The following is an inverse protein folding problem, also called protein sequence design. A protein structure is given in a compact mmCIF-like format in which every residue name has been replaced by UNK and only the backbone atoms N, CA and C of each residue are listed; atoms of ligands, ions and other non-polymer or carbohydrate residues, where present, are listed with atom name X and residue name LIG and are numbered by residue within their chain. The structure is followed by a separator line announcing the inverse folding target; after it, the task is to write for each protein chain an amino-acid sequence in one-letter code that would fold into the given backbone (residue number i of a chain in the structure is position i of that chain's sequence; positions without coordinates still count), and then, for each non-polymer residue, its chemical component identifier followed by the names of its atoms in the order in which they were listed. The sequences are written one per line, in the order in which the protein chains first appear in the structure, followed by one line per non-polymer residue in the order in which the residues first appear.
data_IF_964937216896
#
_entry.id   IF_964937216896
#
_cell.length_a   1.000
_cell.length_b   1.000
_cell.length_c   1.000
_cell.angle_alpha   90.00
_cell.angle_beta   90.00
_cell.angle_gamma   90.00
#
_symmetry.space_group_name_H-M   'P 1'
#
loop_
_entity.id
_entity.type
_entity.pdbx_description
1 polymer ?
#
# COMPACT_ATOMS: atom_id res chain seq x y z
N UNK A 1 15.42 79.72 -28.39
CA UNK A 1 15.86 78.88 -28.85
C UNK A 1 14.63 77.83 -29.43
N UNK A 2 14.26 77.50 -30.38
CA UNK A 2 13.56 76.33 -31.06
C UNK A 2 14.86 75.25 -30.66
N UNK A 3 14.27 73.78 -30.52
CA UNK A 3 12.79 73.16 -31.08
C UNK A 3 13.41 71.84 -31.14
N UNK A 4 12.50 71.03 -30.78
CA UNK A 4 12.49 69.53 -30.79
C UNK A 4 11.34 69.06 -31.09
N UNK A 5 10.14 69.93 -31.47
CA UNK A 5 8.68 69.02 -31.47
C UNK A 5 8.37 69.62 -32.78
N UNK A 6 8.42 68.46 -33.48
CA UNK A 6 7.59 68.36 -35.07
C UNK A 6 8.16 68.81 -36.12
N UNK A 7 8.92 68.02 -36.82
CA UNK A 7 9.16 68.29 -38.58
C UNK A 7 8.51 66.48 -39.51
N UNK A 8 7.32 67.21 -39.89
CA UNK A 8 7.01 66.58 -41.33
C UNK A 8 6.65 65.14 -41.68
N UNK A 9 5.47 64.64 -42.06
CA UNK A 9 3.99 65.32 -43.21
C UNK A 9 3.99 64.25 -44.11
N UNK A 10 2.39 64.35 -43.99
CA UNK A 10 1.91 64.32 -45.20
C UNK A 10 2.31 62.43 -45.58
N UNK A 11 1.08 62.00 -46.90
CA UNK A 11 -0.24 62.35 -47.09
C UNK A 11 -0.49 60.91 -47.97
N UNK A 12 -1.32 60.03 -47.97
CA UNK A 12 -2.43 59.16 -48.43
C UNK A 12 -1.95 58.13 -49.51
N UNK A 13 -2.69 56.92 -49.17
CA UNK A 13 -4.14 56.52 -50.13
C UNK A 13 -3.46 54.81 -50.46
N UNK A 14 -4.41 54.28 -49.92
CA UNK A 14 -5.20 53.75 -50.10
C UNK A 14 -5.97 52.41 -49.54
N UNK A 15 -6.95 52.34 -50.13
CA UNK A 15 -8.35 51.80 -49.27
C UNK A 15 -8.15 50.03 -49.57
N UNK A 16 -8.15 49.11 -49.15
CA UNK A 16 -8.67 47.60 -49.41
C UNK A 16 -10.00 47.34 -48.15
N UNK A 17 -10.76 46.97 -48.32
CA UNK A 17 -11.84 46.85 -47.23
C UNK A 17 -11.91 45.11 -46.79
N UNK A 18 -12.52 44.94 -45.51
CA UNK A 18 -13.61 44.54 -44.78
C UNK A 18 -13.10 42.67 -44.40
N UNK A 19 -13.36 42.67 -43.23
CA UNK A 19 -14.52 41.55 -43.04
C UNK A 19 -14.56 41.39 -41.57
N UNK A 20 -15.15 41.34 -40.84
CA UNK A 20 -15.58 41.48 -39.15
C UNK A 20 -14.86 40.74 -38.02
N UNK A 21 -15.09 40.89 -36.67
CA UNK A 21 -14.61 40.14 -35.96
C UNK A 21 -15.31 39.32 -35.10
N UNK A 22 -14.99 38.43 -35.33
CA UNK A 22 -15.78 37.52 -34.01
C UNK A 22 -15.89 36.90 -32.62
N UNK A 23 -16.93 37.09 -32.06
CA UNK A 23 -17.06 36.59 -30.47
C UNK A 23 -16.41 35.39 -30.33
N UNK A 24 -15.68 35.67 -29.42
CA UNK A 24 -14.95 34.65 -28.44
C UNK A 24 -15.46 34.75 -26.68
N UNK A 25 -16.29 34.45 -26.14
CA UNK A 25 -17.09 34.83 -25.09
C UNK A 25 -15.98 34.38 -23.80
N UNK A 26 -15.28 35.06 -23.07
CA UNK A 26 -14.59 34.74 -21.72
C UNK A 26 -15.29 33.89 -21.10
N UNK A 27 -15.06 32.74 -20.76
CA UNK A 27 -15.65 31.65 -19.67
C UNK A 27 -15.04 32.16 -18.17
N UNK A 28 -15.21 32.26 -17.34
CA UNK A 28 -14.60 32.52 -16.46
C UNK A 28 -13.97 31.53 -15.69
N UNK A 29 -12.37 31.77 -15.20
CA UNK A 29 -11.92 30.60 -14.35
C UNK A 29 -12.70 29.87 -13.55
N UNK A 30 -12.95 29.06 -12.70
CA UNK A 30 -13.10 28.34 -11.62
C UNK A 30 -11.72 28.21 -10.93
N UNK A 31 -11.98 28.87 -9.87
CA UNK A 31 -10.93 28.55 -8.91
C UNK A 31 -11.15 27.28 -8.10
N UNK A 32 -9.98 26.23 -8.44
CA UNK A 32 -10.14 25.47 -8.06
C UNK A 32 -9.32 25.17 -6.52
N UNK A 33 -10.37 25.33 -5.30
CA UNK A 33 -10.05 25.12 -4.25
C UNK A 33 -9.54 23.81 -3.73
N UNK A 34 -7.99 23.23 -3.18
CA UNK A 34 -7.95 22.20 -3.27
C UNK A 34 -8.30 21.59 -2.64
N UNK A 35 -9.25 20.71 -2.51
CA UNK A 35 -10.04 19.54 -1.96
C UNK A 35 -8.85 18.61 -1.10
N UNK A 36 -9.97 18.98 0.08
CA UNK A 36 -9.37 18.04 1.52
C UNK A 36 -9.29 16.72 1.69
N UNK A 37 -9.03 16.21 0.47
CA UNK A 37 -8.63 14.76 0.52
C UNK A 37 -7.02 14.60 0.56
N UNK A 38 -6.83 14.95 1.51
CA UNK A 38 -4.83 14.61 2.11
C UNK A 38 -4.85 13.18 1.56
N UNK A 39 -3.99 12.81 1.05
CA UNK A 39 -3.19 11.46 0.74
C UNK A 39 -3.38 10.24 2.26
N UNK A 40 -4.12 9.45 2.22
CA UNK A 40 -4.53 8.57 2.90
C UNK A 40 -3.00 7.30 2.70
N UNK A 41 -3.23 6.46 3.31
CA UNK A 41 -2.41 5.45 3.56
C UNK A 41 -3.16 4.44 2.72
N UNK A 42 -2.37 3.63 1.47
CA UNK A 42 -3.16 2.95 0.62
C UNK A 42 -2.98 1.49 1.53
N UNK A 43 -4.69 1.14 1.98
CA UNK A 43 -5.30 0.15 1.87
C UNK A 43 -4.84 -0.81 0.63
N UNK A 44 -4.22 -2.02 1.21
CA UNK A 44 -3.56 -3.51 -0.04
C UNK A 44 -4.81 -3.59 -0.50
N UNK A 45 -4.70 -3.79 -2.14
CA UNK A 45 -6.00 -4.24 -2.70
C UNK A 45 -6.34 -5.99 -2.28
N UNK A 46 -7.43 -6.31 -1.53
CA UNK A 46 -7.61 -7.43 -1.20
C UNK A 46 -7.98 -8.14 -2.86
N UNK A 47 -7.71 -9.03 -3.22
CA UNK A 47 -8.33 -9.77 -4.56
C UNK A 47 -9.50 -10.39 -3.94
N UNK A 48 -10.57 -9.37 -3.54
CA UNK A 48 -12.22 -10.10 -3.61
C UNK A 48 -12.51 -10.62 -4.85
N UNK A 49 -12.36 -11.97 -4.46
CA UNK A 49 -12.77 -12.95 -5.67
C UNK A 49 -11.82 -13.85 -5.86
N UNK A 50 -10.61 -13.74 -5.32
CA UNK A 50 -9.48 -14.48 -6.04
C UNK A 50 -8.70 -15.73 -5.40
N UNK A 51 -8.97 -15.92 -3.86
CA UNK A 51 -8.51 -16.58 -3.23
C UNK A 51 -8.68 -18.15 -3.02
N UNK A 52 -9.46 -18.43 -4.38
CA UNK A 52 -8.97 -19.78 -4.78
C UNK A 52 -8.14 -20.83 -5.39
N UNK A 53 -7.09 -19.52 -5.54
CA UNK A 53 -5.93 -20.03 -6.38
C UNK A 53 -4.79 -20.51 -5.41
N UNK A 54 -4.78 -20.44 -4.33
CA UNK A 54 -3.92 -21.64 -3.03
C UNK A 54 -5.05 -22.24 -2.03
N UNK A 55 -6.27 -22.45 -3.16
CA UNK A 55 -7.02 -23.77 -2.25
C UNK A 55 -6.64 -24.79 -2.67
N UNK A 56 -6.09 -25.46 -1.84
CA UNK A 56 -6.51 -27.31 -1.49
C UNK A 56 -7.95 -27.17 -1.49
N UNK A 57 -8.96 -27.87 -2.11
CA UNK A 57 -9.85 -27.97 -2.34
C UNK A 57 -9.96 -28.91 -0.81
N UNK A 58 -10.60 -28.19 -0.35
CA UNK A 58 -11.06 -28.21 0.89
C UNK A 58 -12.41 -28.54 1.26
N UNK A 59 -13.41 -29.18 0.91
CA UNK A 59 -14.55 -29.84 1.50
C UNK A 59 -15.26 -28.79 1.46
N UNK A 60 -16.63 -28.21 0.91
CA UNK A 60 -17.08 -27.25 1.87
C UNK A 60 -18.27 -27.40 3.00
N UNK A 61 -17.39 -27.60 3.94
CA UNK A 61 -18.18 -27.62 5.02
C UNK A 61 -18.38 -26.26 5.73
N UNK A 62 -19.32 -25.85 5.67
CA UNK A 62 -19.57 -24.21 5.58
C UNK A 62 -18.81 -24.40 7.01
N UNK A 63 -17.70 -23.97 8.02
CA UNK A 63 -17.27 -23.61 9.07
C UNK A 63 -17.59 -22.00 8.83
N UNK A 64 -17.91 -21.54 10.14
CA UNK A 64 -18.11 -19.89 10.38
C UNK A 64 -16.87 -19.75 11.16
N UNK A 65 -16.04 -18.42 10.63
CA UNK A 65 -15.11 -17.86 11.20
C UNK A 65 -15.11 -17.92 12.97
N UNK A 66 -16.08 -17.62 13.29
CA UNK A 66 -16.97 -17.43 14.83
C UNK A 66 -18.26 -18.16 15.07
N UNK A 67 -18.41 -19.06 16.13
CA UNK A 67 -19.98 -19.40 15.85
C UNK A 67 -20.45 -17.74 17.03
N UNK A 68 -19.98 -17.09 17.26
CA UNK A 68 -19.74 -15.84 18.24
C UNK A 68 -20.30 -14.75 18.03
N UNK A 69 -19.26 -14.49 16.44
CA UNK A 69 -19.20 -13.28 15.55
C UNK A 69 -18.65 -11.84 16.18
N UNK A 70 -17.64 -12.85 16.73
CA UNK A 70 -16.15 -12.33 18.00
C UNK A 70 -15.11 -12.91 17.62
N UNK A 71 -14.05 -11.99 17.92
CA UNK A 71 -12.58 -12.74 18.01
C UNK A 71 -11.59 -11.83 18.68
N UNK A 72 -11.12 -12.98 19.66
CA UNK A 72 -10.55 -12.24 20.66
C UNK A 72 -8.92 -12.23 20.01
N UNK A 73 -8.67 -10.78 20.27
CA UNK A 73 -6.66 -10.34 19.47
C UNK A 73 -6.31 -10.23 21.01
N UNK A 74 -5.12 -10.43 21.37
CA UNK A 74 -3.97 -10.85 22.02
C UNK A 74 -3.00 -9.52 21.39
N UNK A 75 -2.94 -8.66 22.27
CA UNK A 75 -2.26 -7.25 22.18
C UNK A 75 -0.72 -7.25 22.97
N UNK A 76 0.46 -7.69 22.21
CA UNK A 76 1.51 -7.67 23.19
C UNK A 76 2.77 -6.45 22.67
N UNK A 77 3.07 -6.32 23.68
CA UNK A 77 4.06 -5.43 23.69
C UNK A 77 5.25 -6.07 23.86
N UNK A 78 6.17 -5.96 23.39
CA UNK A 78 7.40 -6.78 22.57
C UNK A 78 8.85 -5.57 22.01
N UNK A 79 8.44 -4.47 22.71
CA UNK A 79 9.07 -3.17 22.45
C UNK A 79 10.04 -3.16 24.15
N UNK A 80 11.00 -2.17 23.86
CA UNK A 80 11.73 -1.93 25.22
C UNK A 80 11.31 -0.67 26.10
N UNK A 81 9.80 -0.45 25.20
CA UNK A 81 9.19 0.79 26.44
C UNK A 81 8.19 -0.03 26.93
N UNK A 82 7.65 1.04 28.16
CA UNK A 82 6.77 0.94 28.64
C UNK A 82 5.48 1.63 28.34
N UNK A 83 5.80 2.76 27.38
CA UNK A 83 5.04 3.82 26.83
C UNK A 83 4.44 3.17 25.58
N UNK A 84 3.63 2.30 25.52
CA UNK A 84 3.35 1.57 24.22
C UNK A 84 1.56 1.83 24.08
N UNK A 85 0.77 1.79 23.06
CA UNK A 85 -0.33 1.99 22.43
C UNK A 85 -0.76 1.03 21.40
N UNK A 86 -1.85 0.53 21.89
CA UNK A 86 -2.72 -0.40 20.38
C UNK A 86 -3.85 0.75 20.50
N UNK A 87 -4.55 0.23 18.89
CA UNK A 87 -5.93 0.44 18.55
C UNK A 87 -6.25 -0.22 17.43
N UNK A 88 -7.68 -0.33 17.29
CA UNK A 88 -7.67 -1.30 16.78
C UNK A 88 -9.53 -0.23 15.80
N UNK A 89 -9.41 -0.63 14.98
CA UNK A 89 -9.95 0.05 13.87
C UNK A 89 -11.14 -0.01 12.59
N UNK A 90 -12.00 -0.34 11.92
CA UNK A 90 -12.47 -1.26 11.17
C UNK A 90 -13.77 -0.22 10.51
N UNK A 91 -14.46 -1.12 9.98
CA UNK A 91 -16.04 -0.98 9.18
C UNK A 91 -16.35 -1.97 10.21
N UNK A 92 -18.05 -2.09 10.82
CA UNK A 92 -18.33 -3.18 11.39
C UNK A 92 -19.41 -3.55 10.69
N UNK A 93 -19.20 -4.66 10.32
CA UNK A 93 -20.07 -5.35 9.07
C UNK A 93 -21.44 -5.52 9.54
N UNK A 94 -21.73 -6.04 10.83
CA UNK A 94 -23.06 -6.01 11.33
C UNK A 94 -23.72 -5.21 11.55
N UNK A 95 -23.18 -3.86 11.31
CA UNK A 95 -23.42 -2.60 12.15
C UNK A 95 -23.56 -1.48 10.88
N UNK A 96 -24.19 -1.66 9.63
CA UNK A 96 -24.09 -1.27 8.53
C UNK A 96 -22.86 -0.07 7.58
N UNK A 97 -21.83 -1.43 8.48
CA UNK A 97 -20.38 -0.66 8.08
C UNK A 97 -20.26 0.06 8.70
N UNK A 98 -20.74 0.81 10.22
CA UNK A 98 -20.25 1.80 10.66
C UNK A 98 -18.76 1.93 11.06
N UNK A 99 -18.18 3.14 11.23
CA UNK A 99 -16.94 3.75 11.28
C UNK A 99 -16.75 2.65 12.87
N UNK A 100 -15.85 1.73 12.71
CA UNK A 100 -15.95 1.21 14.72
C UNK A 100 -14.25 2.00 15.11
N UNK A 101 -13.82 1.98 16.08
CA UNK A 101 -13.11 1.69 16.84
C UNK A 101 -13.22 1.34 18.44
N UNK A 102 -11.99 0.43 18.74
CA UNK A 102 -12.31 -0.13 20.28
C UNK A 102 -11.92 1.02 21.08
N UNK A 103 -12.27 0.96 22.23
CA UNK A 103 -12.68 2.22 23.81
C UNK A 103 -11.04 1.62 24.07
N UNK A 104 -10.17 2.27 25.03
CA UNK A 104 -9.37 1.99 25.68
C UNK A 104 -9.45 0.68 26.96
N UNK A 105 -10.71 0.33 26.95
CA UNK A 105 -10.52 -1.20 27.39
C UNK A 105 -10.32 -2.35 26.88
N UNK A 106 -10.12 -1.80 25.84
CA UNK A 106 -9.89 -3.10 24.50
C UNK A 106 -11.00 -3.88 24.73
N UNK A 107 -12.35 -3.54 24.79
CA UNK A 107 -13.28 -4.46 24.98
C UNK A 107 -14.57 -3.80 24.39
N UNK A 108 -14.91 -2.52 25.21
CA UNK A 108 -16.32 -1.66 24.23
C UNK A 108 -16.20 -0.83 22.89
N UNK A 109 -16.96 -1.51 22.25
CA UNK A 109 -17.05 -0.91 21.09
C UNK A 109 -17.29 0.58 20.67
N UNK A 110 -16.92 1.56 20.01
CA UNK A 110 -17.15 2.87 20.02
C UNK A 110 -17.41 3.15 18.77
N UNK A 111 -18.72 3.90 18.15
CA UNK A 111 -18.73 4.07 16.64
C UNK A 111 -19.10 5.74 16.57
N UNK A 112 -18.22 6.54 16.54
CA UNK A 112 -18.15 7.44 16.54
C UNK A 112 -19.20 8.69 15.44
N UNK A 113 -20.21 9.66 16.21
CA UNK A 113 -21.38 10.24 16.04
C UNK A 113 -20.60 11.02 14.54
N UNK A 114 -21.67 11.39 13.77
CA UNK A 114 -21.89 12.25 12.51
C UNK A 114 -21.36 13.81 12.89
N UNK A 115 -19.98 13.66 12.41
CA UNK A 115 -19.54 15.49 13.15
C UNK A 115 -20.59 16.75 12.14
N UNK A 116 -20.78 17.83 12.77
CA UNK A 116 -20.83 18.78 11.84
C UNK A 116 -19.71 19.74 11.19
N UNK A 117 -18.33 19.65 11.48
CA UNK A 117 -17.14 19.70 11.10
C UNK A 117 -16.45 19.27 11.00
N UNK A 118 -15.04 18.83 9.80
CA UNK A 118 -13.87 18.60 9.42
C UNK A 118 -12.72 18.14 10.74
N UNK A 119 -12.01 17.17 10.78
CA UNK A 119 -11.42 16.82 12.02
C UNK A 119 -12.10 17.07 13.48
N UNK A 120 -13.10 16.56 13.90
CA UNK A 120 -13.94 16.71 15.01
C UNK A 120 -12.56 15.20 16.18
N UNK A 121 -12.34 15.67 17.00
CA UNK A 121 -11.96 14.89 17.97
C UNK A 121 -13.07 13.35 18.38
N UNK A 122 -12.54 12.98 18.67
CA UNK A 122 -13.06 11.50 19.48
C UNK A 122 -13.82 12.12 21.32
N UNK A 123 -15.09 11.42 20.94
CA UNK A 123 -15.53 11.68 22.52
C UNK A 123 -15.22 10.85 23.86
N UNK A 124 -14.67 9.37 23.20
CA UNK A 124 -14.10 8.31 23.90
C UNK A 124 -12.39 8.44 23.90
N UNK A 125 -11.64 8.21 24.93
CA UNK A 125 -10.18 7.56 25.07
C UNK A 125 -10.57 6.01 24.00
N UNK A 126 -9.85 5.92 22.82
CA UNK A 126 -9.50 4.85 21.95
C UNK A 126 -8.06 4.62 22.34
N UNK A 127 -7.16 4.84 22.87
CA UNK A 127 -5.81 4.46 23.30
C UNK A 127 -5.48 3.12 24.66
N UNK A 128 -5.42 1.92 23.98
CA UNK A 128 -5.00 0.74 25.05
C UNK A 128 -4.00 0.52 25.15
N UNK A 129 -4.04 0.89 26.37
CA UNK A 129 -1.85 1.02 27.14
C UNK A 129 -1.69 -0.47 27.18
N UNK A 130 -0.47 -0.59 26.66
CA UNK A 130 0.14 -2.25 26.19
C UNK A 130 1.35 -1.83 27.65
N UNK A 131 1.69 -1.07 28.27
CA UNK A 131 2.27 -1.42 29.64
C UNK A 131 3.57 -1.79 29.60
N UNK A 132 4.40 -2.61 30.60
CA UNK A 132 5.64 -2.28 30.58
C UNK A 132 5.90 -3.57 29.29
N UNK A 133 7.73 -3.79 29.01
CA UNK A 133 7.70 -4.84 27.61
C UNK A 133 7.21 -6.30 28.53
N UNK A 134 6.71 -7.34 27.43
CA UNK A 134 6.36 -8.30 27.72
C UNK A 134 5.23 -8.37 28.19
N UNK A 135 4.32 -7.08 28.55
CA UNK A 135 2.73 -7.19 28.29
C UNK A 135 1.82 -7.83 27.37
N UNK A 136 0.97 -8.33 28.04
CA UNK A 136 -0.53 -8.50 26.65
C UNK A 136 -1.60 -7.53 27.06
N UNK A 137 -2.20 -7.76 26.23
CA UNK A 137 -3.54 -7.29 26.49
C UNK A 137 -4.28 -7.49 25.45
N UNK A 138 -5.79 -8.31 26.21
CA UNK A 138 -6.54 -9.08 25.23
C UNK A 138 -7.68 -8.48 24.85
N UNK A 139 -8.20 -7.70 23.29
CA UNK A 139 -9.30 -7.13 22.74
C UNK A 139 -10.01 -8.19 22.55
N UNK A 140 -11.41 -7.57 22.31
CA UNK A 140 -12.67 -8.44 21.54
C UNK A 140 -13.02 -7.96 20.83
N UNK A 141 -13.14 -8.24 19.52
CA UNK A 141 -13.83 -6.80 18.40
C UNK A 141 -14.57 -8.28 17.77
N UNK A 142 -15.57 -7.38 16.97
CA UNK A 142 -16.74 -7.88 16.31
C UNK A 142 -16.15 -8.14 15.10
N UNK A 143 -16.94 -8.83 13.90
CA UNK A 143 -16.88 -8.70 12.38
C UNK A 143 -16.33 -7.62 11.59
N UNK A 144 -15.32 -7.30 11.37
CA UNK A 144 -14.73 -5.72 11.06
C UNK A 144 -14.28 -6.06 9.14
N UNK A 145 -14.73 -5.28 8.69
CA UNK A 145 -14.04 -5.10 6.94
C UNK A 145 -13.09 -3.30 7.05
N UNK A 146 -11.91 -4.10 6.21
CA UNK A 146 -10.92 -2.82 5.85
C UNK A 146 -10.28 -2.61 7.64
N UNK A 147 -9.84 -3.47 8.48
CA UNK A 147 -9.72 -3.24 9.79
C UNK A 147 -7.93 -3.31 10.25
N UNK A 148 -7.38 -2.25 10.59
CA UNK A 148 -6.05 -2.00 11.07
C UNK A 148 -5.89 -2.01 12.74
N UNK A 149 -5.09 -2.88 12.57
CA UNK A 149 -4.32 -3.26 14.29
C UNK A 149 -3.19 -2.10 14.80
N UNK A 150 -3.37 -0.83 15.01
CA UNK A 150 -2.28 0.27 15.18
C UNK A 150 -1.40 -0.28 16.54
N UNK A 151 -0.42 0.43 16.29
CA UNK A 151 0.38 0.57 17.53
C UNK A 151 1.43 2.00 17.15
N UNK A 152 1.14 2.99 18.75
CA UNK A 152 2.28 3.66 18.70
C UNK A 152 3.12 3.80 20.24
N UNK A 153 4.83 3.88 19.95
CA UNK A 153 5.33 4.12 20.90
C UNK A 153 5.67 6.05 21.46
N UNK A 154 5.63 5.65 23.04
CA UNK A 154 6.15 6.89 23.25
C UNK A 154 4.88 7.66 23.40
N UNK A 155 3.86 7.80 22.92
CA UNK A 155 2.65 9.04 22.76
C UNK A 155 1.62 8.40 21.77
N UNK A 156 0.25 8.54 22.13
CA UNK A 156 -0.72 8.20 21.83
C UNK A 156 -0.74 8.71 20.53
N UNK A 157 -1.66 7.92 19.27
CA UNK A 157 -2.55 8.54 18.17
C UNK A 157 -3.63 9.34 18.27
N UNK A 158 -3.56 10.10 17.15
CA UNK A 158 -4.64 11.25 17.57
C UNK A 158 -5.45 10.92 16.10
N UNK A 159 -6.66 10.28 16.36
CA UNK A 159 -7.88 10.30 15.36
C UNK A 159 -9.16 11.33 15.59
N UNK A 160 -9.15 11.47 14.12
CA UNK A 160 -10.53 12.44 14.44
C UNK A 160 -11.59 12.14 13.31
N UNK A 161 -12.82 12.40 12.97
CA UNK A 161 -13.46 12.43 12.26
C UNK A 161 -14.33 13.07 11.40
N UNK A 162 -14.61 12.85 9.96
CA UNK A 162 -14.91 14.19 9.06
C UNK A 162 -16.58 13.91 8.99
N UNK A 163 -17.22 14.90 8.43
CA UNK A 163 -18.70 14.26 8.64
C UNK A 163 -19.06 13.34 7.45
N UNK A 164 -19.99 12.46 7.65
CA UNK A 164 -19.94 11.19 6.82
C UNK A 164 -20.69 9.97 7.39
N UNK A 165 -20.12 9.40 8.46
CA UNK A 165 -19.03 9.76 9.35
C UNK A 165 -17.37 9.11 8.95
N UNK A 166 -16.69 9.91 8.21
CA UNK A 166 -15.43 9.53 7.80
C UNK A 166 -14.25 9.53 9.01
N UNK A 167 -13.58 8.44 9.26
CA UNK A 167 -12.73 8.36 10.08
C UNK A 167 -11.39 8.60 9.31
N UNK A 168 -10.63 9.77 9.96
CA UNK A 168 -9.09 10.26 9.80
C UNK A 168 -8.29 9.73 10.26
N UNK A 169 -7.22 9.11 9.66
CA UNK A 169 -6.44 8.15 10.20
C UNK A 169 -5.15 8.52 10.07
N UNK A 170 -4.07 8.37 11.20
CA UNK A 170 -2.78 8.77 11.09
C UNK A 170 -2.04 8.95 10.08
N UNK A 171 -1.45 10.17 9.35
CA UNK A 171 -0.72 10.71 7.86
C UNK A 171 0.39 10.63 8.48
N UNK A 172 1.20 9.92 7.73
CA UNK A 172 2.61 10.34 7.36
C UNK A 172 3.05 11.34 6.22
N UNK A 173 2.21 11.30 4.95
CA UNK A 173 2.14 12.13 3.92
C UNK A 173 1.74 13.80 4.43
N UNK A 174 1.31 14.00 5.48
CA UNK A 174 0.26 15.46 5.66
C UNK A 174 1.86 16.05 6.83
N UNK A 175 2.77 16.67 6.65
CA UNK A 175 3.75 17.41 7.72
C UNK A 175 3.11 17.72 8.81
N UNK A 176 1.84 18.39 8.69
CA UNK A 176 1.15 19.34 9.73
C UNK A 176 0.11 18.46 10.56
N UNK A 177 0.38 16.79 9.96
CA UNK A 177 -0.74 15.81 10.38
C UNK A 177 0.16 15.33 12.20
N UNK A 178 -0.76 15.23 13.26
CA UNK A 178 -0.20 15.27 14.49
C UNK A 178 0.45 14.09 14.95
N UNK A 179 0.42 13.30 14.10
CA UNK A 179 0.65 12.19 14.21
C UNK A 179 2.28 11.97 13.20
N UNK A 180 2.53 12.84 12.72
CA UNK A 180 3.68 13.15 11.95
C UNK A 180 4.91 12.60 12.41
N UNK A 181 4.97 12.66 13.55
CA UNK A 181 6.20 12.79 14.49
C UNK A 181 6.14 11.27 15.05
N UNK A 182 5.02 10.92 15.45
CA UNK A 182 4.97 9.37 16.30
C UNK A 182 5.27 8.44 15.54
N UNK A 183 6.22 7.54 16.62
CA UNK A 183 6.84 6.33 16.43
C UNK A 183 5.51 5.28 16.05
N UNK A 184 4.75 4.67 15.14
CA UNK A 184 3.83 4.56 14.87
C UNK A 184 3.59 3.06 13.82
N UNK A 185 3.51 2.38 13.78
CA UNK A 185 2.73 0.98 12.34
C UNK A 185 1.56 0.38 12.98
N UNK A 186 1.23 -0.47 11.66
CA UNK A 186 -0.20 -1.59 11.84
C UNK A 186 -0.03 -2.64 11.32
N UNK A 187 -0.70 -3.33 11.28
CA UNK A 187 -1.60 -4.71 10.66
C UNK A 187 -2.42 -4.72 10.17
N UNK A 188 -3.13 -5.13 8.55
CA UNK A 188 -4.66 -5.14 8.57
C UNK A 188 -5.19 -6.32 8.77
N UNK A 189 -6.18 -6.07 8.37
CA UNK A 189 -7.36 -7.54 8.68
C UNK A 189 -8.54 -7.42 8.20
N UNK A 190 -9.31 -8.20 7.94
CA UNK A 190 -10.59 -8.38 7.56
C UNK A 190 -10.93 -9.79 8.25
N UNK A 191 -12.56 -9.77 9.54
CA UNK A 191 -13.13 -10.35 9.68
C UNK A 191 -14.11 -10.43 9.71
N UNK A 192 -14.66 -11.52 8.83
CA UNK A 192 -16.17 -11.24 8.40
C UNK A 192 -16.94 -12.82 8.63
N UNK A 193 -17.97 -13.29 8.41
CA UNK A 193 -18.47 -14.52 8.67
C UNK A 193 -17.40 -15.80 8.49
N UNK A 194 -17.09 -15.75 7.12
CA UNK A 194 -16.66 -17.29 6.58
C UNK A 194 -15.22 -16.89 7.34
N UNK A 195 -13.90 -15.66 7.30
CA UNK A 195 -12.81 -15.82 7.85
C UNK A 195 -12.28 -14.70 8.29
N UNK A 196 -11.12 -15.04 9.16
CA UNK A 196 -10.04 -14.18 9.58
C UNK A 196 -9.31 -13.73 8.05
N UNK A 197 -8.53 -12.75 7.75
CA UNK A 197 -7.62 -12.66 7.22
C UNK A 197 -6.55 -11.61 7.79
N UNK A 198 -5.18 -11.58 7.94
CA UNK A 198 -4.27 -10.63 8.37
C UNK A 198 -3.15 -10.76 7.92
N UNK A 199 -2.97 -9.24 7.72
CA UNK A 199 -0.99 -8.77 7.23
C UNK A 199 -0.49 -8.01 7.79
N UNK A 200 0.60 -8.12 7.34
CA UNK A 200 1.28 -7.21 7.60
C UNK A 200 1.82 -6.17 6.46
N UNK A 201 2.12 -4.71 6.73
CA UNK A 201 2.19 -4.20 5.45
C UNK A 201 3.41 -3.23 5.46
N UNK A 202 4.21 -3.29 4.71
CA UNK A 202 5.10 -2.07 4.51
C UNK A 202 4.59 -1.76 2.89
N UNK A 203 3.77 -1.28 2.35
CA UNK A 203 3.48 -0.67 1.47
C UNK A 203 3.43 0.79 1.16
N UNK A 204 3.32 1.48 2.44
CA UNK A 204 3.50 2.59 2.21
C UNK A 204 4.53 2.72 3.19
N UNK A 205 4.83 2.39 4.31
CA UNK A 205 6.19 2.93 4.86
C UNK A 205 6.57 1.22 6.37
N UNK A 206 7.78 1.28 6.21
CA UNK A 206 8.13 0.53 7.37
C UNK A 206 8.32 0.97 8.71
N UNK A 207 7.28 0.75 9.93
CA UNK A 207 7.28 0.91 11.20
C UNK A 207 7.54 0.41 11.87
N UNK A 208 7.30 0.45 13.21
CA UNK A 208 8.07 -0.58 14.28
C UNK A 208 7.47 -2.09 13.89
N UNK A 209 8.59 -3.23 13.97
CA UNK A 209 8.10 -4.06 13.83
C UNK A 209 6.34 -4.99 14.42
N UNK A 210 6.28 -5.91 13.87
CA UNK A 210 5.12 -6.17 14.00
C UNK A 210 5.45 -7.45 13.58
N UNK A 211 4.69 -8.66 14.54
CA UNK A 211 4.60 -10.06 14.27
C UNK A 211 3.18 -10.59 14.09
N UNK A 212 2.59 -11.76 13.01
CA UNK A 212 1.14 -12.03 13.85
C UNK A 212 1.30 -13.61 14.09
N UNK A 213 0.67 -14.28 14.89
CA UNK A 213 0.52 -15.85 14.98
C UNK A 213 -1.32 -15.51 15.35
N UNK A 214 -1.97 -17.06 14.60
CA UNK A 214 -3.08 -17.05 14.40
C UNK A 214 -2.97 -18.58 14.96
N UNK A 215 -4.27 -18.67 15.76
CA UNK A 215 -4.57 -20.18 16.31
C UNK A 215 -6.12 -20.53 16.28
N UNK A 216 -6.13 -21.35 15.35
CA UNK A 216 -7.71 -21.85 14.77
C UNK A 216 -8.29 -22.90 16.08
N UNK A 217 -9.50 -23.21 15.81
CA UNK A 217 -10.01 -24.26 16.81
C UNK A 217 -9.78 -25.27 16.64
N UNK A 218 -9.00 -25.97 15.62
CA UNK A 218 -8.36 -27.21 15.76
C UNK A 218 -6.82 -27.74 16.18
N UNK A 219 -6.22 -26.37 16.98
CA UNK A 219 -5.26 -26.52 17.62
C UNK A 219 -3.90 -25.51 16.84
N UNK A 220 -4.30 -25.52 15.73
CA UNK A 220 -3.10 -25.56 14.25
C UNK A 220 -2.79 -23.93 14.73
N UNK A 221 -1.79 -23.62 14.40
CA UNK A 221 -0.80 -21.97 14.83
C UNK A 221 -0.24 -22.10 13.56
N UNK A 222 -0.32 -20.15 12.74
CA UNK A 222 0.10 -19.94 11.83
C UNK A 222 0.90 -18.48 12.62
N UNK A 223 2.35 -18.62 11.98
CA UNK A 223 3.30 -17.51 12.20
C UNK A 223 3.64 -16.70 10.95
N UNK A 224 3.78 -15.35 11.12
CA UNK A 224 4.64 -14.19 10.60
C UNK A 224 5.49 -13.45 11.76
N UNK A 225 6.79 -14.09 10.95
CA UNK A 225 7.95 -13.62 12.43
C UNK A 225 8.33 -11.89 12.06
N UNK A 226 8.13 -11.02 11.07
CA UNK A 226 8.07 -9.67 10.66
C UNK A 226 9.45 -9.49 10.94
N UNK A 227 9.88 -7.99 10.98
CA UNK A 227 11.27 -7.48 11.29
C UNK A 227 11.76 -8.14 12.82
N UNK A 228 12.99 -8.34 13.46
CA UNK A 228 13.82 -8.36 14.16
C UNK A 228 13.30 -6.86 15.21
N UNK A 229 14.13 -6.72 16.33
CA UNK A 229 14.23 -5.51 16.85
C UNK A 229 14.74 -4.34 16.61
N UNK A 230 16.22 -4.59 15.76
CA UNK A 230 16.55 -3.84 14.77
C UNK A 230 16.77 -3.67 13.19
N UNK A 231 14.98 -4.35 12.91
CA UNK A 231 15.34 -4.26 11.49
C UNK A 231 15.08 -3.03 10.71
N UNK A 232 14.62 -2.10 11.05
CA UNK A 232 14.23 -0.84 10.28
C UNK A 232 15.45 0.08 10.27
N UNK A 233 16.27 -0.40 11.36
CA UNK A 233 18.23 0.18 11.38
C UNK A 233 18.43 -0.96 9.97
N UNK A 234 18.47 -2.20 9.57
CA UNK A 234 19.03 -2.96 8.94
C UNK A 234 18.60 -2.60 7.53
N UNK A 235 17.29 -2.00 8.05
CA UNK A 235 16.61 -1.67 6.01
C UNK A 235 17.32 -0.20 6.07
N UNK A 236 17.36 0.90 6.71
CA UNK A 236 18.06 2.00 6.63
C UNK A 236 19.74 1.75 6.22
N UNK A 237 20.28 1.19 6.91
CA UNK A 237 21.90 0.49 6.01
C UNK A 237 21.56 -0.06 4.69
N UNK A 238 20.81 -0.60 4.51
CA UNK A 238 20.44 -1.33 3.45
C UNK A 238 20.42 -0.15 2.30
N UNK A 239 19.83 0.54 2.64
CA UNK A 239 19.07 1.37 1.44
C UNK A 239 20.41 2.47 1.29
N UNK A 240 21.10 2.56 2.19
CA UNK A 240 21.99 4.09 2.00
C UNK A 240 23.00 3.35 1.42
N UNK A 241 23.65 2.05 2.00
CA UNK A 241 24.57 0.97 0.67
C UNK A 241 24.35 1.00 -0.78
N UNK A 242 22.71 0.57 -0.88
CA UNK A 242 22.06 0.67 -1.95
C UNK A 242 22.28 2.09 -2.77
N UNK A 243 22.42 3.40 -1.96
CA UNK A 243 22.40 4.41 -2.86
C UNK A 243 23.76 4.53 -3.04
N UNK A 244 24.80 4.25 -2.29
CA UNK A 244 25.75 4.40 -2.75
C UNK A 244 26.85 3.69 -3.62
N UNK A 245 25.43 2.65 -4.06
CA UNK A 245 25.85 1.37 -5.18
C UNK A 245 25.51 2.48 -6.85
N UNK A 246 24.27 2.54 -6.93
CA UNK A 246 23.64 3.06 -8.13
C UNK A 246 23.46 4.71 -8.13
N UNK A 247 23.74 5.44 -7.24
CA UNK A 247 23.35 6.91 -6.94
C UNK A 247 21.92 7.15 -6.63
N UNK A 248 20.80 6.29 -7.00
CA UNK A 248 19.66 6.38 -6.77
C UNK A 248 18.99 7.03 -5.56
N UNK A 249 18.30 7.60 -5.07
CA UNK A 249 17.71 7.86 -4.15
C UNK A 249 16.94 7.40 -2.71
N UNK A 250 17.40 5.75 -2.77
CA UNK A 250 17.34 4.95 -1.85
C UNK A 250 17.38 5.38 -0.15
N UNK A 251 18.23 6.13 0.33
CA UNK A 251 18.30 6.41 1.19
C UNK A 251 17.56 7.73 1.50
N UNK A 252 16.66 8.42 0.47
CA UNK A 252 16.00 9.81 0.85
C UNK A 252 14.98 8.85 1.48
N UNK A 253 14.74 7.94 1.33
CA UNK A 253 13.35 6.95 2.17
C UNK A 253 12.96 6.99 3.70
N UNK A 254 14.58 7.18 4.06
CA UNK A 254 14.65 7.01 5.06
C UNK A 254 14.31 8.45 5.73
N UNK A 255 13.45 8.36 7.29
CA UNK A 255 12.32 9.44 7.62
C UNK A 255 12.92 9.35 9.11
N UNK A 256 13.70 10.32 9.37
CA UNK A 256 14.48 10.35 11.41
C UNK A 256 13.19 11.47 11.53
N UNK A 257 12.96 11.29 12.92
CA UNK A 257 12.21 12.52 14.02
C UNK A 257 13.31 13.63 13.71
N UNK A 258 12.69 14.64 14.68
CA UNK A 258 12.83 15.88 14.96
C UNK A 258 14.62 15.97 15.28
N UNK A 259 14.17 14.92 16.68
CA UNK A 259 15.87 14.27 16.95
C UNK A 259 17.03 13.80 16.68
N UNK A 260 16.62 13.77 15.34
CA UNK A 260 17.33 12.93 14.11
C UNK A 260 17.51 11.32 14.59
N UNK A 261 16.21 10.60 14.98
CA UNK A 261 16.34 9.18 15.58
C UNK A 261 15.70 8.77 14.34
N UNK A 262 16.03 7.60 13.96
CA UNK A 262 15.21 6.92 12.90
C UNK A 262 14.07 6.63 13.52
N UNK A 263 12.74 7.11 12.30
CA UNK A 263 11.56 6.89 12.81
C UNK A 263 10.52 5.93 11.76
N UNK A 264 10.73 5.95 10.61
CA UNK A 264 10.49 4.94 9.64
C UNK A 264 11.08 5.17 8.15
N UNK A 265 10.97 3.94 7.30
CA UNK A 265 11.12 3.87 5.89
C UNK A 265 10.31 4.31 4.95
N UNK A 266 10.32 5.42 4.32
CA UNK A 266 9.30 5.16 3.09
C UNK A 266 9.23 3.98 1.97
N UNK A 267 8.03 3.86 1.64
CA UNK A 267 8.20 2.87 0.37
C UNK A 267 8.74 4.12 -0.84
N UNK A 268 8.89 3.43 -2.02
CA UNK A 268 9.42 4.52 -2.89
C UNK A 268 7.82 4.58 -3.57
N UNK A 269 6.28 3.86 -3.24
CA UNK A 269 5.52 4.88 -3.86
C UNK A 269 4.89 5.62 -2.61
N UNK A 270 5.45 5.84 -1.85
CA UNK A 270 5.31 7.08 -0.28
C UNK A 270 6.58 7.91 -0.80
N UNK A 271 7.32 8.04 -1.07
CA UNK A 271 8.43 8.67 -1.32
C UNK A 271 8.14 9.49 -3.01
N UNK A 272 7.58 9.05 -4.05
CA UNK A 272 7.43 9.31 -4.99
C UNK A 272 6.29 10.21 -4.41
N UNK A 273 5.26 10.05 -4.36
CA UNK A 273 4.08 11.12 -3.58
C UNK A 273 4.35 12.89 -2.99
N UNK A 274 5.32 11.81 -2.36
CA UNK A 274 5.95 13.45 -1.23
C UNK A 274 7.08 13.88 -2.06
N UNK A 275 7.30 13.71 -3.23
CA UNK A 275 8.40 13.98 -3.80
C UNK A 275 8.25 13.43 -6.00
N UNK A 276 7.61 14.08 -6.34
CA UNK A 276 7.07 13.50 -7.67
C UNK A 276 8.56 13.13 -8.53
N UNK A 277 9.71 13.77 -8.31
CA UNK A 277 10.76 14.04 -9.28
C UNK A 277 11.59 11.95 -8.93
N UNK A 278 11.61 11.81 -7.68
CA UNK A 278 12.34 10.46 -7.50
C UNK A 278 12.27 9.68 -8.12
N UNK A 279 13.33 8.56 -8.54
CA UNK A 279 12.91 7.82 -8.86
C UNK A 279 12.75 7.38 -11.01
N UNK A 280 11.83 8.94 -11.24
CA UNK A 280 11.01 9.21 -12.65
C UNK A 280 11.66 8.61 -13.69
N UNK A 281 13.21 7.92 -13.88
CA UNK A 281 13.40 7.11 -15.06
C UNK A 281 14.55 6.11 -14.62
N UNK A 282 14.13 5.65 -13.00
CA UNK A 282 14.59 4.60 -12.45
C UNK A 282 14.49 3.18 -13.68
N UNK A 283 13.18 2.89 -14.03
CA UNK A 283 12.94 1.48 -14.76
C UNK A 283 12.91 1.75 -16.27
N UNK A 284 13.08 3.18 -17.20
CA UNK A 284 12.97 3.08 -18.40
C UNK A 284 13.66 2.44 -19.04
N UNK A 285 15.27 1.63 -19.12
CA UNK A 285 15.79 0.98 -19.96
C UNK A 285 15.30 -0.34 -19.19
N UNK A 286 14.91 -0.68 -17.94
CA UNK A 286 14.28 -2.17 -17.88
C UNK A 286 12.99 -1.96 -18.37
N UNK A 287 12.21 -1.53 -18.87
CA UNK A 287 10.64 -1.46 -19.35
C UNK A 287 11.01 -1.48 -21.06
N UNK A 288 11.85 -0.63 -21.08
CA UNK A 288 12.20 -0.75 -22.74
C UNK A 288 13.02 -2.15 -23.18
N UNK A 289 13.48 -2.78 -22.29
CA UNK A 289 14.27 -3.75 -22.58
C UNK A 289 12.86 -5.11 -22.78
N UNK A 290 12.41 -5.33 -21.75
CA UNK A 290 10.97 -5.76 -21.41
C UNK A 290 10.23 -6.00 -22.54
N UNK A 291 9.81 -4.46 -23.04
CA UNK A 291 9.22 -4.26 -24.62
C UNK A 291 9.71 -4.70 -25.69
N UNK A 292 10.48 -4.77 -25.59
CA UNK A 292 11.93 -5.01 -26.86
C UNK A 292 11.28 -6.47 -27.33
N UNK A 293 12.06 -7.48 -25.96
CA UNK A 293 12.30 -8.72 -25.78
C UNK A 293 10.43 -9.58 -26.20
N UNK A 294 9.37 -8.61 -25.72
CA UNK A 294 8.27 -9.62 -26.33
C UNK A 294 7.64 -8.69 -27.00
N UNK A 295 8.60 -7.60 -28.29
CA UNK A 295 7.36 -7.89 -29.93
C UNK A 295 7.74 -8.83 -30.81
N UNK A 296 9.24 -9.45 -30.26
CA UNK A 296 9.19 -10.86 -31.43
C UNK A 296 8.80 -12.52 -30.86
N UNK A 297 8.45 -12.07 -29.21
CA UNK A 297 8.17 -13.20 -28.41
C UNK A 297 6.80 -13.08 -27.59
N UNK A 298 5.70 -13.90 -27.81
CA UNK A 298 4.59 -13.82 -26.70
C UNK A 298 4.75 -13.78 -25.30
N UNK A 299 4.58 -13.04 -24.53
CA UNK A 299 4.12 -13.34 -23.04
C UNK A 299 2.75 -13.80 -22.61
N UNK A 300 2.75 -14.90 -21.99
CA UNK A 300 1.93 -15.87 -21.52
C UNK A 300 1.62 -15.13 -20.14
N UNK A 301 0.46 -14.19 -19.61
CA UNK A 301 0.02 -14.27 -18.05
C UNK A 301 -1.04 -15.33 -17.91
N UNK A 302 -0.63 -16.23 -16.50
CA UNK A 302 -1.80 -16.90 -15.81
C UNK A 302 -2.23 -15.88 -15.10
N UNK A 303 -3.65 -15.72 -15.45
CA UNK A 303 -4.32 -14.95 -14.98
C UNK A 303 -4.70 -15.14 -13.39
N UNK A 304 -4.91 -16.56 -12.88
CA UNK A 304 -5.10 -17.62 -12.06
C UNK A 304 -6.62 -17.58 -11.46
N UNK A 305 -7.36 -16.91 -12.82
CA UNK A 305 -8.70 -16.72 -12.78
C UNK A 305 -9.54 -17.21 -13.60
N UNK A 306 -11.34 -17.18 -13.57
CA UNK A 306 -11.45 -17.38 -15.20
C UNK A 306 -11.02 -17.77 -16.37
N UNK A 307 -10.39 -16.31 -16.57
CA UNK A 307 -9.69 -16.38 -17.60
C UNK A 307 -8.15 -17.08 -18.16
N UNK A 308 -7.95 -17.77 -17.28
CA UNK A 308 -6.91 -19.07 -17.50
C UNK A 308 -5.71 -17.99 -18.01
N UNK A 309 -4.73 -18.86 -18.98
CA UNK A 309 -3.69 -17.97 -19.63
C UNK A 309 -4.05 -17.27 -20.71
N UNK A 310 -3.48 -16.17 -20.86
CA UNK A 310 -3.51 -15.29 -21.58
C UNK A 310 -2.48 -14.52 -22.02
N UNK A 311 -2.63 -14.59 -23.96
CA UNK A 311 -1.17 -14.01 -24.28
C UNK A 311 -0.98 -12.56 -24.88
N UNK A 312 -0.19 -11.83 -24.48
CA UNK A 312 0.22 -10.77 -24.95
C UNK A 312 1.85 -10.61 -25.53
N UNK A 313 1.35 -9.80 -26.92
CA UNK A 313 2.52 -9.62 -27.34
C UNK A 313 2.70 -8.05 -27.93
N UNK A 314 4.55 -7.08 -27.80
CA UNK A 314 4.28 -6.15 -28.50
C UNK A 314 3.80 -5.62 -29.74
N UNK A 315 2.69 -4.93 -29.86
CA UNK A 315 2.03 -4.62 -31.25
C UNK A 315 3.39 -3.23 -32.31
N UNK A 316 2.74 -3.10 -33.16
CA UNK A 316 3.00 -1.69 -33.83
C UNK A 316 3.06 -0.90 -33.06
N UNK A 317 2.30 -0.49 -32.75
CA UNK A 317 1.69 0.46 -31.44
C UNK A 317 2.72 0.69 -30.42
N UNK A 318 3.55 -0.64 -30.01
CA UNK A 318 4.60 -0.40 -28.86
C UNK A 318 3.72 -0.31 -27.71
N UNK A 319 2.58 -1.14 -27.66
CA UNK A 319 1.93 -1.57 -26.20
C UNK A 319 1.89 -3.22 -26.42
N UNK A 320 2.19 -3.54 -25.03
CA UNK A 320 1.75 -5.30 -25.08
C UNK A 320 0.44 -5.49 -24.89
N UNK A 321 0.10 -6.31 -25.90
CA UNK A 321 -1.59 -6.28 -26.91
C UNK A 321 -2.06 -7.75 -25.97
N UNK A 322 -2.86 -7.81 -25.27
CA UNK A 322 -3.68 -9.10 -24.70
C UNK A 322 -4.87 -9.37 -25.23
N UNK A 323 -5.24 -8.58 -26.29
CA UNK A 323 -6.35 -8.86 -27.19
C UNK A 323 -7.58 -8.51 -26.38
N UNK A 324 -8.29 -9.23 -26.01
CA UNK A 324 -9.96 -8.78 -24.70
C UNK A 324 -9.17 -8.40 -23.45
N UNK A 325 -8.36 -8.51 -23.19
CA UNK A 325 -7.77 -8.27 -21.93
C UNK A 325 -6.98 -7.19 -22.00
N UNK A 326 -6.72 -6.32 -23.04
CA UNK A 326 -6.47 -4.95 -23.24
C UNK A 326 -5.30 -4.81 -23.78
N UNK A 327 -4.61 -3.05 -24.05
CA UNK A 327 -3.19 -2.75 -24.03
C UNK A 327 -2.54 -2.00 -23.49
N UNK A 328 -1.49 -2.46 -22.79
CA UNK A 328 -0.49 -1.90 -21.54
C UNK A 328 0.68 -0.62 -22.34
N UNK A 329 0.40 0.08 -22.58
CA UNK A 329 1.30 1.01 -22.40
C UNK A 329 2.66 0.95 -21.72
N UNK A 330 4.03 1.59 -22.20
CA UNK A 330 5.29 1.41 -21.49
C UNK A 330 5.03 1.87 -20.15
N UNK A 331 5.28 1.08 -18.85
CA UNK A 331 4.52 2.06 -17.65
C UNK A 331 6.15 3.16 -17.44
N UNK A 332 5.48 3.22 -16.07
CA UNK A 332 6.34 4.85 -15.61
C UNK A 332 7.20 3.94 -14.64
N UNK A 333 8.18 4.56 -14.02
CA UNK A 333 8.38 3.93 -12.48
C UNK A 333 7.51 4.27 -11.38
N UNK A 334 7.04 4.96 -11.16
CA UNK A 334 5.20 5.55 -10.99
C UNK A 334 4.49 4.52 -10.50
N UNK A 335 4.71 4.39 -12.03
CA UNK A 335 3.17 3.21 -12.56
C UNK A 335 3.99 1.66 -11.67
N UNK A 336 5.21 1.59 -12.06
CA UNK A 336 5.21 0.34 -11.45
C UNK A 336 5.53 0.06 -9.28
N UNK A 337 6.40 1.08 -8.85
CA UNK A 337 5.99 1.05 -7.82
C UNK A 337 5.27 1.33 -6.57
N UNK A 338 3.30 2.09 -7.60
CA UNK A 338 2.55 2.61 -7.32
C UNK A 338 1.31 1.05 -7.75
N UNK A 339 1.67 0.42 -8.74
CA UNK A 339 0.89 -0.84 -9.01
C UNK A 339 -0.70 -0.52 -9.63
N UNK A 340 -1.14 0.90 -9.51
CA UNK A 340 -2.41 1.78 -9.79
C UNK A 340 -2.47 2.82 -10.57
N UNK A 341 -1.77 3.18 -11.47
CA UNK A 341 -1.46 4.45 -12.21
C UNK A 341 -0.98 3.64 -13.45
N UNK A 342 -1.70 4.64 -14.77
CA UNK A 342 -1.19 4.32 -15.60
C UNK A 342 -1.47 3.26 -16.73
N UNK A 343 -0.87 2.43 -17.12
CA UNK A 343 -0.62 0.83 -17.62
C UNK A 343 -1.63 -0.19 -16.08
N UNK A 344 -1.65 0.06 -14.92
CA UNK A 344 -1.99 -0.73 -14.21
C UNK A 344 -3.51 -0.16 -13.60
N UNK A 345 -3.94 0.95 -14.09
CA UNK A 345 -5.40 1.52 -13.29
C UNK A 345 -6.08 0.91 -13.52
N UNK A 346 -6.96 -0.03 -12.41
CA UNK A 346 -8.21 -1.07 -12.91
C UNK A 346 -9.13 0.16 -13.14
N UNK A 347 -9.88 -0.69 -13.98
CA UNK A 347 -11.51 -0.31 -14.57
C UNK A 347 -12.37 -1.10 -14.68
N UNK A 348 -13.37 -1.26 -15.93
CA UNK A 348 -14.99 -1.92 -15.87
C UNK A 348 -14.45 -3.47 -17.07
N UNK A 349 -12.77 -3.11 -17.27
CA UNK A 349 -12.41 -4.87 -17.83
C UNK A 349 -12.00 -6.00 -17.00
N UNK A 350 -12.91 -6.72 -16.67
CA UNK A 350 -12.34 -7.90 -15.34
C UNK A 350 -11.18 -8.87 -15.80
N UNK A 351 -10.88 -8.99 -17.47
CA UNK A 351 -9.60 -9.35 -17.52
C UNK A 351 -8.52 -9.04 -17.57
N UNK A 352 -8.50 -7.78 -18.24
CA UNK A 352 -7.82 -6.63 -17.36
C UNK A 352 -6.93 -6.81 -16.23
N UNK A 353 -8.01 -6.61 -15.62
CA UNK A 353 -8.09 -6.38 -13.24
C UNK A 353 -7.22 -8.12 -13.07
N UNK A 354 -7.22 -8.71 -14.43
CA UNK A 354 -6.76 -9.71 -13.48
C UNK A 354 -5.41 -10.17 -13.92
N UNK A 355 -4.69 -9.51 -15.21
CA UNK A 355 -4.06 -8.88 -15.58
C UNK A 355 -2.98 -8.25 -15.06
N UNK A 356 -2.84 -6.94 -14.51
CA UNK A 356 -2.57 -6.13 -13.87
C UNK A 356 -1.67 -6.46 -12.88
N UNK A 357 -2.28 -7.09 -11.85
CA UNK A 357 -1.39 -7.75 -10.79
C UNK A 357 -0.25 -8.37 -11.06
N UNK A 358 -0.33 -9.37 -11.88
CA UNK A 358 0.80 -10.40 -12.35
C UNK A 358 1.70 -9.57 -13.41
N UNK A 359 1.64 -8.58 -13.86
CA UNK A 359 2.18 -7.46 -14.67
C UNK A 359 3.08 -6.70 -13.55
N UNK A 360 2.64 -6.12 -12.89
CA UNK A 360 2.77 -5.48 -11.68
C UNK A 360 4.04 -5.70 -10.98
N UNK A 361 3.58 -6.96 -10.26
CA UNK A 361 4.56 -8.14 -9.61
C UNK A 361 5.43 -8.22 -10.03
N UNK A 362 5.51 -9.03 -11.74
CA UNK A 362 7.09 -9.10 -12.13
C UNK A 362 7.78 -8.20 -12.91
N UNK A 363 7.33 -6.93 -12.56
CA UNK A 363 7.85 -5.76 -12.87
C UNK A 363 8.80 -5.25 -11.71
N UNK A 364 8.15 -5.25 -10.68
CA UNK A 364 8.61 -5.28 -9.23
C UNK A 364 9.93 -5.84 -9.04
N UNK A 365 9.47 -7.14 -9.25
CA UNK A 365 10.57 -8.41 -8.93
C UNK A 365 11.44 -8.25 -10.14
N UNK A 366 11.41 -7.63 -11.10
CA UNK A 366 12.39 -8.12 -12.52
C UNK A 366 12.63 -9.45 -12.82
N UNK A 367 11.20 -9.65 -13.18
CA UNK A 367 11.37 -10.97 -13.67
C UNK A 367 11.15 -11.34 -15.53
N UNK A 368 10.30 -10.41 -15.76
CA UNK A 368 9.82 -10.43 -16.89
C UNK A 368 10.97 -10.28 -18.52
N UNK A 369 12.31 -10.49 -18.15
CA UNK A 369 13.27 -10.65 -19.16
C UNK A 369 14.14 -12.49 -18.42
N UNK A 370 13.47 -12.88 -17.60
CA UNK A 370 13.72 -14.22 -17.39
C UNK A 370 13.46 -14.96 -17.92
N UNK A 371 11.96 -15.23 -17.99
CA UNK A 371 10.31 -15.87 -18.12
C UNK A 371 9.64 -15.43 -19.22
N UNK A 372 8.97 -16.17 -19.59
CA UNK A 372 7.88 -15.40 -20.79
C UNK A 372 6.46 -15.91 -20.53
N UNK A 373 6.86 -16.19 -18.74
CA UNK A 373 5.31 -16.94 -18.39
C UNK A 373 5.13 -16.30 -16.88
N UNK A 374 4.17 -15.66 -16.71
CA UNK A 374 3.92 -15.20 -15.37
C UNK A 374 2.97 -15.44 -14.50
N UNK A 375 2.80 -15.41 -13.26
CA UNK A 375 3.62 -15.41 -12.30
C UNK A 375 4.79 -17.08 -12.58
N UNK A 376 3.45 -18.10 -13.43
CA UNK A 376 4.51 -19.38 -13.30
C UNK A 376 5.74 -20.09 -13.91
N UNK A 377 6.54 -18.91 -14.35
CA UNK A 377 7.45 -19.12 -14.78
C UNK A 377 8.50 -18.37 -14.40
N UNK A 378 8.59 -18.14 -12.78
CA UNK A 378 8.89 -17.32 -12.01
C UNK A 378 9.51 -18.19 -10.99
N UNK A 379 10.60 -18.08 -10.31
CA UNK A 379 10.98 -18.66 -9.29
C UNK A 379 11.18 -18.10 -7.82
N UNK A 380 11.56 -17.91 -6.66
CA UNK A 380 11.65 -17.21 -5.57
C UNK A 380 12.97 -16.60 -5.67
N UNK A 381 14.30 -17.25 -6.03
CA UNK A 381 15.08 -16.93 -5.82
C UNK A 381 15.72 -16.17 -7.04
N UNK A 382 15.05 -15.97 -8.10
CA UNK A 382 15.01 -14.69 -9.25
C UNK A 382 14.57 -13.58 -8.98
N UNK A 383 13.61 -13.66 -8.05
CA UNK A 383 13.36 -12.15 -7.55
C UNK A 383 14.12 -11.26 -7.49
N UNK A 384 14.67 -10.22 -7.44
CA UNK A 384 15.20 -8.55 -7.63
C UNK A 384 16.70 -9.28 -7.63
N UNK A 385 16.89 -10.10 -8.80
CA UNK A 385 17.99 -10.35 -9.43
C UNK A 385 18.59 -9.28 -10.54
N UNK A 386 17.80 -8.70 -10.94
CA UNK A 386 18.22 -7.62 -11.95
C UNK A 386 18.54 -6.65 -10.96
N UNK A 387 19.83 -5.49 -12.18
CA UNK A 387 20.35 -4.76 -11.10
C UNK A 387 19.68 -3.47 -11.11
N UNK A 388 18.38 -3.25 -11.82
CA UNK A 388 17.20 -2.37 -11.69
C UNK A 388 15.85 -3.48 -11.32
N UNK A 389 15.57 -3.27 -9.94
CA UNK A 389 14.51 -3.56 -9.76
C UNK A 389 13.95 -3.01 -8.43
N UNK A 390 12.86 -3.24 -7.98
CA UNK A 390 12.23 -3.00 -6.20
C UNK A 390 13.70 -3.28 -5.18
N UNK A 391 14.47 -2.24 -4.84
CA UNK A 391 15.68 -2.39 -4.06
C UNK A 391 15.01 -2.52 -2.44
N UNK A 392 13.64 -1.52 -2.29
CA UNK A 392 13.24 -1.19 -1.13
C UNK A 392 12.83 -2.76 -0.54
N UNK A 393 11.86 -2.84 -1.53
CA UNK A 393 11.51 -4.60 -1.64
C UNK A 393 12.43 -5.83 -1.31
N UNK A 394 13.54 -5.61 -2.36
CA UNK A 394 14.45 -6.39 -1.90
C UNK A 394 15.05 -6.44 -0.89
N UNK A 395 15.19 -5.13 0.00
CA UNK A 395 15.74 -5.12 1.21
C UNK A 395 15.19 -5.05 2.40
N UNK A 396 13.22 -5.00 2.29
CA UNK A 396 12.36 -5.63 3.33
C UNK A 396 12.19 -6.62 3.33
N UNK A 397 11.97 -7.49 2.61
CA UNK A 397 12.14 -9.20 2.40
C UNK A 397 13.02 -9.83 3.20
N UNK A 398 14.56 -9.55 2.51
CA UNK A 398 15.60 -9.76 3.34
C UNK A 398 16.13 -9.12 4.72
N UNK A 399 15.37 -8.44 5.19
CA UNK A 399 15.24 -7.52 6.81
C UNK A 399 14.24 -8.65 7.31
N UNK A 400 13.35 -9.34 6.95
CA UNK A 400 12.12 -9.70 7.72
C UNK A 400 12.79 -11.62 7.84
N UNK A 401 12.30 -11.59 8.95
CA UNK A 401 12.85 -13.06 9.75
C UNK A 401 12.81 -13.91 8.82
N UNK A 402 11.49 -14.72 8.72
CA UNK A 402 10.91 -15.42 7.08
C UNK A 402 10.88 -14.70 5.82
N UNK A 403 11.35 -13.95 5.81
CA UNK A 403 11.88 -13.45 4.45
C UNK A 403 10.02 -12.69 3.30
N UNK A 404 9.21 -12.60 4.56
CA UNK A 404 7.69 -11.89 4.24
C UNK A 404 7.51 -11.09 5.06
N UNK A 405 6.21 -10.36 4.12
CA UNK A 405 5.63 -8.73 3.97
C UNK A 405 5.39 -8.40 3.09
N UNK A 406 3.77 -7.50 3.14
CA UNK A 406 3.73 -6.89 1.52
C UNK A 406 4.59 -5.25 1.69
N UNK A 407 5.80 -5.55 0.60
CA UNK A 407 6.62 -4.62 0.36
C UNK A 407 5.82 -3.47 -0.92
N UNK A 408 5.39 -4.34 -1.76
CA UNK A 408 4.28 -3.47 -2.40
C UNK A 408 2.97 -3.64 -2.81
N UNK A 409 1.90 -3.28 -3.44
CA UNK A 409 0.66 -3.51 -3.15
C UNK A 409 0.29 -5.01 -4.02
N UNK A 410 0.79 -5.71 -5.04
CA UNK A 410 0.40 -6.67 -5.34
C UNK A 410 1.79 -8.29 -4.72
N UNK A 411 2.09 -8.32 -3.93
CA UNK A 411 3.59 -8.69 -3.37
C UNK A 411 2.71 -10.27 -3.27
N UNK A 412 1.63 -9.87 -2.51
CA UNK A 412 0.88 -11.76 -2.84
C UNK A 412 1.11 -12.70 -4.41
N UNK A 413 1.03 -11.92 -4.98
CA UNK A 413 1.17 -12.23 -6.82
C UNK A 413 2.63 -13.81 -6.53
N UNK A 414 1.99 -14.92 -6.57
CA UNK A 414 2.79 -15.46 -6.78
C UNK A 414 2.69 -16.83 -7.76
N UNK A 415 3.79 -18.17 -8.10
CA UNK A 415 2.97 -19.15 -9.04
C UNK A 415 2.19 -19.86 -8.32
N UNK A 416 1.44 -20.44 -9.14
CA UNK A 416 0.33 -21.58 -8.42
C UNK A 416 1.13 -22.47 -7.59
N UNK A 417 0.46 -22.47 -6.85
CA UNK A 417 1.21 -23.66 -5.38
C UNK A 417 2.89 -23.16 -4.91
N UNK A 418 2.78 -22.15 -5.15
CA UNK A 418 3.85 -21.28 -4.84
C UNK A 418 3.88 -20.53 -3.34
N UNK A 419 4.91 -20.31 -2.78
CA UNK A 419 4.70 -20.09 -1.26
C UNK A 419 4.59 -18.36 -1.01
N UNK A 420 3.32 -18.14 -0.33
CA UNK A 420 2.90 -16.47 -0.07
C UNK A 420 4.53 -15.80 0.55
N UNK A 421 4.74 -14.32 -0.18
CA UNK A 421 5.97 -13.43 0.26
C UNK A 421 4.90 -12.40 1.30
N UNK A 422 3.88 -12.09 1.24
CA UNK A 422 2.84 -11.13 1.57
C UNK A 422 2.80 -10.91 2.88
N UNK A 423 3.35 -12.06 4.10
CA UNK A 423 3.76 -11.82 5.46
C UNK A 423 2.10 -11.78 5.76
N UNK A 424 0.62 -12.38 5.08
CA UNK A 424 -0.60 -13.03 5.69
C UNK A 424 -0.83 -14.32 6.71
N UNK A 425 -1.84 -14.73 7.37
CA UNK A 425 -2.36 -15.17 7.89
C UNK A 425 -3.73 -15.48 7.61
N UNK A 426 -4.40 -16.32 7.55
CA UNK A 426 -6.14 -16.44 7.43
C UNK A 426 -6.45 -17.88 8.14
N UNK A 427 -7.72 -17.53 8.48
CA UNK A 427 -7.99 -18.86 8.85
C UNK A 427 -9.77 -19.21 8.65
N UNK A 428 -10.61 -19.89 8.44
CA UNK A 428 -12.30 -20.58 8.69
C UNK A 428 -12.60 -20.45 9.91
N UNK A 429 -11.55 -20.62 10.64
CA UNK A 429 -12.43 -21.26 11.99
C UNK A 429 -11.36 -20.23 13.77
N UNK A 430 -11.01 -19.24 13.24
CA UNK A 430 -9.76 -18.25 14.22
C UNK A 430 -10.08 -18.56 15.59
N UNK A 431 -9.34 -18.67 16.43
CA UNK A 431 -10.08 -18.66 18.08
C UNK A 431 -8.82 -17.66 18.96
N UNK A 432 -7.95 -17.10 18.51
CA UNK A 432 -7.12 -16.09 18.53
C UNK A 432 -6.27 -15.56 17.68
N UNK A 433 -6.04 -14.14 17.17
CA UNK A 433 -5.24 -13.68 16.97
C UNK A 433 -4.30 -12.96 18.11
N UNK A 434 -2.51 -13.39 17.86
CA UNK A 434 -1.87 -12.66 18.59
C UNK A 434 -1.05 -11.51 17.71
N UNK A 435 -0.85 -10.16 17.85
CA UNK A 435 -0.40 -8.93 17.35
C UNK A 435 0.30 -8.95 18.29
N UNK A 436 1.87 -8.75 17.94
CA UNK A 436 2.85 -8.35 18.71
C UNK A 436 3.86 -7.08 18.30
N UNK A 437 4.32 -5.92 18.79
CA UNK A 437 5.09 -4.81 18.29
C UNK A 437 6.32 -4.70 18.99
N UNK A 438 7.17 -4.45 17.90
CA UNK A 438 8.79 -3.95 18.78
C UNK A 438 9.76 -5.18 18.22
N UNK A 439 9.34 -6.73 18.08
CA UNK A 439 10.40 -7.54 17.22
C UNK A 439 11.39 -7.94 18.70
N UNK A 440 11.43 -7.66 19.89
CA UNK A 440 12.06 -8.41 20.70
C UNK A 440 11.18 -9.98 21.14
N UNK A 441 12.65 -10.70 20.75
CA UNK A 441 11.98 -12.20 21.08
C UNK A 441 11.02 -12.42 19.38
N UNK A 442 11.57 -11.75 18.78
CA UNK A 442 10.91 -12.30 17.53
C UNK A 442 11.46 -13.64 16.77
N UNK A 443 10.80 -14.40 16.12
CA UNK A 443 11.41 -15.95 16.17
C UNK A 443 10.80 -16.00 14.30
N UNK A 444 11.76 -17.15 13.87
CA UNK A 444 11.05 -17.89 12.66
C UNK A 444 10.03 -18.84 13.16
N UNK A 445 9.34 -19.01 12.74
CA UNK A 445 8.10 -20.19 13.11
C UNK A 445 7.96 -21.27 11.83
#
# INVERSE_FOLDING_TARGET
MAGLKDRIRKLLGRKGTAAAPTNQKQVPNPSVSPSADGAQQQSIPQLDGMFDSHQKVVNPQTRAATVTGQLQVQLQNRTNSSTVYAYITGQAINHNNAIFLLQADAKTPYYPPNPSSTGSKLAVNVSIPLGAPGNSVTATIPQLAGGRIWFSIGAPLIFTVNPGPGLVEPSIFNPADPNHNTNFGFAEFTFNSAQVFVNISYVDFVGPPVSLTLLDTAGATQHVSGLPANGIQTIANGLTAQTQKDGRRWSSLIVNDNAGKLLRILSPNSGILLNPTWFQTYYTDYVNQVYSQYSTRPLTVNTQASFGNVNGQVGSLGNLNFGSGGLFAKPTSADIFSCSTGPFATGQNGETNTIIPRLAAAFNRSTLLLTNTVPNGEKLAQYYTNPITNHYARIVHAANLDGKGYAFPYDDVVPDGGAGQEGALFSYSPTLLTVAVGGNGAFVG
#
